data_IF_822894129707
#
_entry.id   IF_822894129707
#
_cell.length_a   1.000
_cell.length_b   1.000
_cell.length_c   1.000
_cell.angle_alpha   90.00
_cell.angle_beta   90.00
_cell.angle_gamma   90.00
#
_symmetry.space_group_name_H-M   'P 1'
#
loop_
_entity.id
_entity.type
_entity.pdbx_description
1 polymer ?
#
# COMPACT_ATOMS: atom_id res chain seq x y z
N UNK A 1 17.62 9.25 13.02
CA UNK A 1 16.59 8.18 12.33
C UNK A 1 17.55 7.28 11.05
N UNK A 2 16.61 6.04 10.89
CA UNK A 2 17.95 5.87 9.46
C UNK A 2 16.57 5.92 8.41
N UNK A 3 17.29 6.46 7.38
CA UNK A 3 16.60 6.78 6.13
C UNK A 3 15.83 5.64 5.37
N UNK A 4 14.51 5.71 5.41
CA UNK A 4 13.58 4.68 4.76
C UNK A 4 14.21 4.49 3.18
N UNK A 5 13.52 3.19 2.17
CA UNK A 5 13.94 3.31 1.44
C UNK A 5 14.24 4.56 0.36
N UNK A 6 15.16 4.37 -0.32
CA UNK A 6 15.35 5.64 -1.07
C UNK A 6 15.40 4.91 -2.93
N UNK A 7 14.58 5.56 -3.32
CA UNK A 7 14.43 5.21 -5.06
C UNK A 7 15.03 6.50 -6.01
N UNK A 8 15.93 5.94 -6.99
CA UNK A 8 16.50 7.51 -7.37
C UNK A 8 15.56 7.43 -8.65
N UNK A 9 15.93 8.86 -9.11
CA UNK A 9 14.69 9.17 -10.16
C UNK A 9 15.31 8.35 -11.47
N UNK A 10 14.15 8.04 -12.56
CA UNK A 10 14.05 7.00 -13.37
C UNK A 10 14.18 5.76 -13.12
N UNK A 11 13.98 5.35 -11.63
CA UNK A 11 13.79 3.63 -11.37
C UNK A 11 12.35 3.79 -10.63
N UNK A 12 12.08 2.85 -11.27
CA UNK A 12 10.44 1.98 -11.09
C UNK A 12 10.43 1.34 -9.24
N UNK A 13 9.39 1.55 -7.91
CA UNK A 13 9.63 1.61 -7.37
C UNK A 13 9.00 -0.76 -7.55
N UNK A 14 8.82 -1.19 -8.42
CA UNK A 14 8.85 -2.58 -8.64
C UNK A 14 9.95 -3.01 -9.03
N UNK A 15 10.73 -2.17 -9.65
CA UNK A 15 11.87 -3.04 -9.89
C UNK A 15 12.89 -2.95 -8.78
N UNK A 16 13.62 -4.57 -9.21
CA UNK A 16 14.93 -5.09 -8.41
C UNK A 16 16.17 -3.51 -8.22
N UNK A 17 16.45 -3.57 -7.13
CA UNK A 17 16.69 -4.28 -5.78
C UNK A 17 15.68 -3.54 -4.90
N UNK A 18 14.94 -2.41 -5.42
CA UNK A 18 13.28 -1.71 -4.37
C UNK A 18 12.64 -2.61 -3.96
N UNK A 19 11.92 -3.61 -4.78
CA UNK A 19 10.44 -4.20 -5.06
C UNK A 19 10.45 -4.94 -3.47
N UNK A 20 11.43 -5.21 -3.09
CA UNK A 20 11.53 -5.98 -1.66
C UNK A 20 11.09 -5.18 -0.27
N UNK A 21 11.96 -4.08 -0.38
CA UNK A 21 11.54 -3.32 0.34
C UNK A 21 10.42 -2.50 -0.14
N UNK A 22 9.46 -2.67 -0.51
CA UNK A 22 7.77 -1.81 -0.81
C UNK A 22 6.96 -3.00 -0.75
N UNK A 23 5.57 -1.81 -0.22
CA UNK A 23 4.37 -2.84 -0.87
C UNK A 23 3.55 -1.53 -1.35
N UNK A 24 3.25 -1.50 -2.59
CA UNK A 24 1.93 -0.83 -3.32
C UNK A 24 0.90 -0.87 -4.26
N UNK A 25 -0.15 -0.20 -4.13
CA UNK A 25 -1.47 -0.41 -5.00
C UNK A 25 -1.40 0.23 -6.84
N UNK A 26 -0.78 -0.55 -7.07
CA UNK A 26 -1.07 -0.43 -8.49
C UNK A 26 -2.32 -0.27 -9.52
N UNK A 27 -2.62 0.93 -9.41
CA UNK A 27 -4.10 1.45 -9.62
C UNK A 27 -4.34 1.06 -11.42
N UNK A 28 -3.73 1.18 -11.99
CA UNK A 28 -3.51 0.64 -13.14
C UNK A 28 -3.79 -0.81 -13.28
N UNK A 29 -2.76 -1.63 -12.93
CA UNK A 29 -3.34 -3.03 -13.25
C UNK A 29 -4.07 -3.65 -11.88
N UNK A 30 -4.49 -3.01 -11.44
CA UNK A 30 -4.94 -3.47 -10.17
C UNK A 30 -4.66 -4.47 -9.25
N UNK A 31 -3.57 -4.29 -8.56
CA UNK A 31 -3.05 -5.29 -7.92
C UNK A 31 -2.06 -4.58 -6.95
N UNK A 32 -2.14 -5.56 -5.75
CA UNK A 32 -0.96 -4.58 -4.61
C UNK A 32 0.28 -6.06 -4.69
N UNK A 33 1.34 -5.44 -4.44
CA UNK A 33 2.68 -6.77 -4.90
C UNK A 33 3.42 -5.81 -3.49
N UNK A 34 4.31 -7.10 -3.43
CA UNK A 34 5.33 -7.40 -2.47
C UNK A 34 6.43 -7.87 -2.96
N UNK A 35 7.90 -7.72 -3.58
CA UNK A 35 9.13 -8.32 -3.86
C UNK A 35 8.05 -9.13 -5.09
N UNK A 36 7.83 -8.74 -6.26
CA UNK A 36 7.18 -9.06 -7.20
C UNK A 36 6.19 -10.26 -7.08
N UNK A 37 5.67 -10.90 -6.01
CA UNK A 37 4.37 -11.19 -5.82
C UNK A 37 3.42 -10.21 -5.79
N UNK A 38 2.29 -11.13 -6.48
CA UNK A 38 1.27 -9.72 -6.87
C UNK A 38 -0.18 -10.57 -6.80
N UNK A 39 -1.12 -9.95 -5.79
CA UNK A 39 -2.60 -10.18 -5.74
C UNK A 39 -3.27 -9.30 -6.40
N UNK A 40 -4.21 -9.41 -7.17
CA UNK A 40 -5.46 -8.39 -7.66
C UNK A 40 -6.28 -8.49 -7.12
N UNK A 41 -6.70 -7.05 -7.72
CA UNK A 41 -7.69 -6.07 -6.64
C UNK A 41 -8.41 -6.08 -8.07
N UNK A 42 -10.10 -6.68 -7.84
CA UNK A 42 -10.99 -6.70 -9.04
C UNK A 42 -11.99 -5.06 -8.32
N UNK A 43 -10.41 -4.09 -7.94
CA UNK A 43 -11.28 -2.42 -7.46
C UNK A 43 -11.02 -1.78 -9.19
N UNK A 44 -11.97 -0.81 -9.51
CA UNK A 44 -11.23 0.38 -10.01
C UNK A 44 -10.77 1.27 -9.25
N UNK A 45 -9.96 2.03 -9.43
CA UNK A 45 -9.64 3.23 -9.46
C UNK A 45 -9.61 4.38 -10.02
N UNK A 46 -10.76 5.33 -10.03
CA UNK A 46 -10.52 6.63 -10.96
C UNK A 46 -10.02 7.84 -10.62
N UNK A 47 -10.03 8.71 -11.13
CA UNK A 47 -9.54 9.99 -11.09
C UNK A 47 -10.97 11.11 -9.97
N UNK A 48 -10.30 10.93 -8.99
CA UNK A 48 -11.12 11.72 -7.90
C UNK A 48 -11.35 10.67 -6.34
N UNK A 49 -11.32 9.37 -6.84
CA UNK A 49 -11.44 8.14 -5.73
C UNK A 49 -10.55 8.82 -4.56
N UNK A 50 -10.87 8.34 -3.48
CA UNK A 50 -9.73 8.47 -1.89
C UNK A 50 -9.68 7.32 -1.65
N UNK A 51 -8.49 6.95 -1.72
CA UNK A 51 -7.13 5.87 -1.18
C UNK A 51 -7.01 6.11 0.37
N UNK A 52 -7.37 5.15 1.14
CA UNK A 52 -6.72 4.76 2.51
C UNK A 52 -5.76 3.34 2.80
N UNK A 53 -5.05 3.57 3.45
CA UNK A 53 -3.86 2.31 4.24
C UNK A 53 -4.22 2.61 5.68
N UNK A 54 -4.25 1.91 6.15
CA UNK A 54 -4.59 1.31 7.94
C UNK A 54 -3.21 0.82 7.49
N UNK A 55 -2.28 1.17 8.60
CA UNK A 55 -1.32 0.46 8.97
C UNK A 55 -1.46 -0.02 10.76
N UNK A 56 -1.36 -0.86 11.25
CA UNK A 56 -1.14 -1.95 12.55
C UNK A 56 0.18 -2.15 12.43
N UNK A 57 0.65 -1.11 13.39
CA UNK A 57 1.96 -1.95 13.82
C UNK A 57 2.15 -2.73 14.97
N UNK A 58 1.28 -3.15 15.62
CA UNK A 58 1.37 -4.11 17.03
C UNK A 58 1.17 -5.41 16.25
N UNK A 59 2.32 -6.26 16.52
CA UNK A 59 2.62 -7.66 15.77
C UNK A 59 0.64 -8.29 16.22
N UNK A 60 0.10 -9.06 15.10
CA UNK A 60 0.91 -9.06 13.92
C UNK A 60 1.01 -7.91 13.34
N UNK A 61 1.88 -7.16 12.53
CA UNK A 61 1.82 -6.62 11.64
C UNK A 61 1.28 -6.18 10.50
N UNK A 62 0.15 -5.30 9.95
CA UNK A 62 -0.72 -5.27 9.02
C UNK A 62 -0.92 -4.09 8.30
N UNK A 63 -0.84 -4.05 7.11
CA UNK A 63 -1.52 -3.00 5.86
C UNK A 63 -2.66 -3.75 5.81
N UNK A 64 -4.31 -2.57 5.91
CA UNK A 64 -5.50 -2.87 5.10
C UNK A 64 -5.48 -1.56 3.99
N UNK A 65 -5.94 -1.84 3.24
CA UNK A 65 -6.59 -1.01 1.84
C UNK A 65 -7.60 -0.73 1.56
N UNK A 66 -7.91 0.38 1.37
CA UNK A 66 -9.03 1.55 0.99
C UNK A 66 -9.56 2.05 -0.27
N UNK A 67 -10.39 2.17 -0.73
CA UNK A 67 -11.06 2.56 -1.80
C UNK A 67 -12.55 3.38 -1.65
N UNK A 68 -12.44 4.52 -1.69
CA UNK A 68 -13.88 5.39 -1.13
C UNK A 68 -14.23 5.02 -0.24
N UNK A 69 -13.61 4.36 1.19
CA UNK A 69 -13.96 3.86 2.47
C UNK A 69 -14.41 2.87 2.55
N UNK A 70 -14.36 1.82 1.60
CA UNK A 70 -14.60 0.29 1.36
C UNK A 70 -13.53 -0.41 1.45
N UNK A 71 -12.93 -1.52 2.09
CA UNK A 71 -12.28 -2.31 2.50
C UNK A 71 -12.14 -2.98 1.21
N UNK A 72 -10.73 -3.13 0.95
CA UNK A 72 -10.35 -4.68 -0.22
C UNK A 72 -9.90 -5.81 0.14
N UNK A 73 -10.65 -6.68 0.08
CA UNK A 73 -10.77 -8.24 -0.28
C UNK A 73 -8.81 -8.81 -0.11
N UNK A 74 -7.84 -7.75 0.22
CA UNK A 74 -6.57 -8.33 0.60
C UNK A 74 -5.58 -7.27 1.73
N UNK A 75 -5.06 -8.00 2.25
CA UNK A 75 -4.13 -7.26 3.36
C UNK A 75 -2.65 -7.63 3.17
N UNK A 76 -1.77 -6.43 3.60
CA UNK A 76 -0.37 -7.31 3.66
C UNK A 76 0.29 -7.83 4.85
N UNK A 77 0.91 -8.72 5.64
CA UNK A 77 1.66 -9.00 6.56
C UNK A 77 2.74 -8.90 6.58
N UNK A 78 3.25 -9.34 8.85
CA UNK A 78 4.45 -9.07 8.54
C UNK A 78 5.26 -8.30 7.86
N UNK A 79 4.60 -6.61 8.40
CA UNK A 79 5.29 -5.58 8.04
C UNK A 79 6.53 -4.76 9.02
N UNK A 80 7.56 -4.65 8.37
CA UNK A 80 8.48 -4.16 8.57
C UNK A 80 8.45 -3.43 10.30
N UNK A 81 9.57 -3.32 10.68
CA UNK A 81 9.39 -2.69 12.23
C UNK A 81 9.32 -1.09 12.16
N UNK A 82 9.40 -0.50 11.23
CA UNK A 82 9.05 1.06 10.89
C UNK A 82 8.69 0.73 9.29
N UNK A 83 7.64 1.66 8.67
CA UNK A 83 7.48 2.29 7.49
C UNK A 83 7.47 3.52 7.30
N UNK A 84 7.23 4.09 5.82
CA UNK A 84 6.98 5.20 5.20
C UNK A 84 6.35 5.33 4.32
N UNK A 85 5.26 5.91 4.15
CA UNK A 85 4.36 6.12 3.21
C UNK A 85 5.03 6.75 1.45
N UNK A 86 4.67 6.67 1.10
CA UNK A 86 5.30 6.83 -0.70
C UNK A 86 3.89 6.82 -1.16
N UNK A 87 4.40 7.86 -2.81
CA UNK A 87 3.75 7.88 -3.62
C UNK A 87 4.67 8.06 -4.70
N UNK A 88 3.78 6.73 -6.10
CA UNK A 88 4.51 7.16 -7.31
C UNK A 88 3.59 7.62 -8.60
N UNK A 89 4.18 8.35 -8.73
CA UNK A 89 3.23 8.85 -10.20
C UNK A 89 4.00 8.82 -11.47
N UNK A 90 3.37 8.21 -12.45
CA UNK A 90 3.99 7.41 -13.66
C UNK A 90 3.83 8.88 -14.63
N UNK A 91 2.96 9.47 -14.99
CA UNK A 91 2.48 10.21 -16.15
C UNK A 91 2.71 11.76 -15.61
N UNK A 92 2.98 12.26 -16.64
CA UNK A 92 3.05 13.62 -16.29
C UNK A 92 1.64 14.68 -16.28
N UNK A 93 2.04 15.18 -14.92
CA UNK A 93 0.41 16.02 -14.49
C UNK A 93 -0.39 15.08 -14.18
N UNK A 94 -0.09 14.02 -13.51
CA UNK A 94 -0.52 13.58 -12.10
C UNK A 94 -0.45 13.83 -11.11
N UNK A 95 -1.05 14.03 -9.57
CA UNK A 95 -1.15 14.70 -8.33
C UNK A 95 -1.70 13.83 -7.57
N UNK A 96 -1.55 13.92 -6.57
CA UNK A 96 -2.30 13.48 -5.25
C UNK A 96 -2.49 14.84 -4.25
N UNK A 97 -3.25 14.59 -3.57
CA UNK A 97 -3.27 15.35 -2.65
C UNK A 97 -3.47 14.06 -1.41
N UNK A 98 -2.50 15.04 -0.53
CA UNK A 98 -2.57 13.64 1.22
C UNK A 98 -3.73 14.89 1.89
N UNK A 99 -5.18 13.91 2.04
CA UNK A 99 -6.43 14.83 2.65
C UNK A 99 -6.08 14.60 4.19
N UNK A 100 -5.46 12.90 4.61
CA UNK A 100 -5.21 12.84 6.23
C UNK A 100 -3.90 11.61 6.84
N UNK A 101 -3.17 12.15 7.74
CA UNK A 101 -2.23 11.46 8.03
C UNK A 101 -2.81 11.47 9.93
N UNK A 102 -3.18 10.44 10.30
CA UNK A 102 -3.59 10.51 11.69
C UNK A 102 -3.75 8.81 12.37
N UNK A 103 -2.98 9.17 13.50
CA UNK A 103 -3.40 7.86 14.46
C UNK A 103 -4.81 7.39 14.55
N UNK A 104 -5.49 6.71 14.77
CA UNK A 104 -6.45 5.82 15.32
C UNK A 104 -6.52 5.76 16.45
N UNK A 105 -8.03 5.78 17.33
CA UNK A 105 -7.84 5.58 18.08
C UNK A 105 -8.48 3.78 18.38
N UNK A 106 -8.84 3.27 17.24
CA UNK A 106 -9.33 2.17 17.12
C UNK A 106 -9.45 1.55 15.42
N UNK A 107 -9.15 0.28 15.21
CA UNK A 107 -9.28 -0.23 13.74
C UNK A 107 -10.42 0.18 13.24
N UNK A 108 -10.11 0.63 11.86
CA UNK A 108 -11.84 0.72 11.26
C UNK A 108 -11.14 -0.30 9.85
N UNK A 109 -10.46 -1.15 9.96
CA UNK A 109 -10.12 -2.50 8.94
C UNK A 109 -11.04 -3.17 9.85
N UNK A 110 -12.06 -4.50 9.46
CA UNK A 110 -12.74 -5.36 9.61
C UNK A 110 -12.01 -6.71 9.08
N UNK A 111 -12.20 -7.68 10.15
CA UNK A 111 -11.71 -9.28 10.07
C UNK A 111 -12.20 -9.55 8.55
N UNK A 112 -11.35 -10.01 7.53
CA UNK A 112 -12.32 -10.30 6.44
C UNK A 112 -11.73 -12.03 6.19
N UNK A 113 -12.39 -13.08 6.22
CA UNK A 113 -11.97 -14.57 6.37
C UNK A 113 -11.67 -14.77 4.70
N UNK A 114 -12.21 -14.30 3.93
CA UNK A 114 -11.77 -14.17 2.52
C UNK A 114 -10.89 -12.94 1.71
N UNK A 115 -10.42 -12.13 3.03
CA UNK A 115 -9.31 -11.45 2.35
C UNK A 115 -8.07 -12.74 2.30
N UNK A 116 -7.13 -11.94 1.06
CA UNK A 116 -5.96 -12.53 0.58
C UNK A 116 -4.90 -12.06 1.72
N UNK A 117 -4.07 -13.24 1.82
CA UNK A 117 -2.93 -12.53 2.47
C UNK A 117 -1.75 -12.48 1.30
N UNK A 118 -1.09 -10.78 1.44
CA UNK A 118 0.73 -10.60 0.63
C UNK A 118 1.49 -10.84 1.92
N UNK A 119 2.10 -11.80 1.80
CA UNK A 119 3.15 -11.88 3.30
C UNK A 119 4.41 -10.80 2.96
N UNK A 120 4.58 -9.88 3.75
CA UNK A 120 5.94 -9.18 3.34
C UNK A 120 7.08 -10.16 3.61
N UNK A 121 8.15 -10.23 2.59
CA UNK A 121 9.46 -11.23 2.92
C UNK A 121 10.23 -10.17 2.36
#
# INVERSE_FOLDING_TARGET
MKSGLVIPFGKGCGCEPYCKDNTYYNNQIKYITQNKKEIRVNQEQNRGDIVAIEVNMTPPRIATYFVNGKQLPVFVSNLPESVQFFFYLYFKGESVTVLSLKRLEAPTATNNPDAQELKWE
#
